data_IF_378106617454
#
_entry.id   IF_378106617454
#
_cell.length_a   1.000
_cell.length_b   1.000
_cell.length_c   1.000
_cell.angle_alpha   90.00
_cell.angle_beta   90.00
_cell.angle_gamma   90.00
#
_symmetry.space_group_name_H-M   'P 1'
#
loop_
_entity.id
_entity.type
_entity.pdbx_description
1 polymer ?
#
# COMPACT_ATOMS: atom_id res chain seq x y z
N UNK A 1 -2.83 3.31 -8.74
CA UNK A 1 -2.61 2.76 -9.96
C UNK A 1 -3.64 2.82 -10.89
N UNK A 2 -4.74 2.70 -10.16
CA UNK A 2 -5.59 2.17 -10.91
C UNK A 2 -7.06 3.00 -10.51
N UNK A 3 -7.77 3.55 -11.91
CA UNK A 3 -8.99 4.12 -11.99
C UNK A 3 -10.21 3.09 -12.42
N UNK A 4 -11.04 3.55 -11.37
CA UNK A 4 -12.73 2.68 -12.32
C UNK A 4 -13.68 3.68 -12.92
N UNK A 5 -14.71 2.93 -13.32
CA UNK A 5 -16.13 3.33 -13.65
C UNK A 5 -17.07 2.48 -13.45
N UNK A 6 -17.99 2.95 -13.45
CA UNK A 6 -19.70 1.91 -13.32
C UNK A 6 -19.93 2.29 -14.94
N UNK A 7 -19.95 0.74 -15.69
CA UNK A 7 -20.59 0.53 -16.92
C UNK A 7 -21.86 -0.48 -17.00
N UNK A 8 -22.94 -0.59 -17.76
CA UNK A 8 -23.53 -1.13 -18.07
C UNK A 8 -23.03 -2.19 -19.21
N UNK A 9 -23.05 -3.42 -19.05
CA UNK A 9 -22.81 -4.73 -19.83
C UNK A 9 -24.32 -4.51 -20.17
N UNK A 10 -24.01 -4.43 -21.67
CA UNK A 10 -25.19 -4.67 -22.88
C UNK A 10 -25.80 -5.74 -23.03
N UNK A 11 -25.24 -7.08 -22.57
CA UNK A 11 -24.92 -8.13 -22.85
C UNK A 11 -25.79 -9.01 -21.72
N UNK A 12 -24.83 -8.72 -21.03
CA UNK A 12 -26.23 -9.34 -19.40
C UNK A 12 -26.87 -8.35 -18.88
N UNK A 13 -27.10 -6.98 -19.17
CA UNK A 13 -27.78 -6.25 -18.61
C UNK A 13 -27.89 -6.15 -17.12
N UNK A 14 -26.29 -6.04 -17.04
CA UNK A 14 -26.10 -5.58 -14.92
C UNK A 14 -25.05 -4.66 -15.26
N UNK A 15 -24.87 -4.21 -14.17
CA UNK A 15 -23.96 -3.12 -13.96
C UNK A 15 -22.70 -3.67 -13.68
N UNK A 16 -21.23 -2.95 -13.79
CA UNK A 16 -20.63 -3.56 -13.79
C UNK A 16 -19.51 -2.45 -13.43
N UNK A 17 -18.15 -2.98 -12.66
CA UNK A 17 -17.13 -1.54 -12.23
C UNK A 17 -15.89 -2.86 -13.28
N UNK A 18 -15.39 -1.59 -13.96
CA UNK A 18 -14.16 -1.38 -14.84
C UNK A 18 -13.38 -0.82 -13.81
N UNK A 19 -12.39 -1.85 -14.43
CA UNK A 19 -10.59 -1.31 -13.46
C UNK A 19 -10.10 -0.68 -14.97
N UNK A 20 -9.09 0.24 -14.69
CA UNK A 20 -7.85 0.29 -15.62
C UNK A 20 -6.58 1.18 -14.95
N UNK A 21 -5.75 0.73 -15.71
CA UNK A 21 -4.38 1.21 -14.80
C UNK A 21 -3.51 2.34 -16.28
N UNK A 22 -4.14 2.20 -17.03
CA UNK A 22 -3.49 3.70 -18.36
C UNK A 22 -5.17 4.02 -19.03
N UNK A 23 -4.47 4.87 -19.99
CA UNK A 23 -5.67 5.44 -21.15
C UNK A 23 -6.11 4.43 -21.84
N UNK A 24 -6.24 3.49 -22.16
CA UNK A 24 -6.58 2.24 -22.55
C UNK A 24 -8.66 2.13 -22.09
N UNK A 25 -8.74 2.48 -21.44
CA UNK A 25 -10.19 2.81 -21.33
C UNK A 25 -10.83 3.96 -21.06
N UNK A 26 -9.78 4.70 -21.79
CA UNK A 26 -10.71 6.15 -21.84
C UNK A 26 -11.46 6.57 -23.06
N UNK A 27 -12.88 6.79 -22.63
CA UNK A 27 -13.64 6.96 -24.25
C UNK A 27 -13.52 8.67 -24.58
N UNK A 28 -13.84 8.73 -25.94
CA UNK A 28 -13.38 9.50 -26.44
C UNK A 28 -14.57 9.96 -27.95
N UNK A 29 -14.39 11.23 -28.01
CA UNK A 29 -14.98 12.47 -29.50
C UNK A 29 -16.07 12.79 -28.74
N UNK A 30 -16.86 13.10 -27.85
CA UNK A 30 -18.08 13.87 -27.54
C UNK A 30 -17.88 15.11 -27.13
N UNK A 31 -18.50 15.51 -28.31
CA UNK A 31 -18.37 17.30 -28.01
C UNK A 31 -19.46 17.67 -27.73
N UNK A 32 -19.92 19.08 -26.70
CA UNK A 32 -20.93 19.30 -26.33
C UNK A 32 -20.88 20.99 -26.33
N UNK A 33 -22.22 21.96 -26.96
CA UNK A 33 -21.69 23.12 -27.04
C UNK A 33 -21.70 23.69 -25.38
N UNK A 34 -21.31 24.89 -25.13
CA UNK A 34 -21.21 25.95 -24.22
C UNK A 34 -22.24 26.47 -24.40
N UNK A 35 -23.36 26.74 -23.51
CA UNK A 35 -24.93 27.26 -23.38
C UNK A 35 -24.90 28.03 -21.85
N UNK A 36 -25.46 28.78 -21.59
CA UNK A 36 -25.67 29.65 -20.21
C UNK A 36 -26.88 29.31 -19.80
N UNK A 37 -27.35 29.22 -19.03
CA UNK A 37 -28.84 28.88 -18.66
C UNK A 37 -29.76 30.00 -18.76
N UNK A 38 -30.66 30.32 -20.04
CA UNK A 38 -31.86 31.04 -20.20
C UNK A 38 -32.64 30.24 -19.78
N UNK A 39 -34.06 31.44 -19.22
CA UNK A 39 -35.34 30.56 -18.90
C UNK A 39 -35.64 29.94 -19.94
N UNK A 40 -35.23 30.36 -21.22
CA UNK A 40 -35.88 28.98 -22.60
C UNK A 40 -34.94 28.40 -23.15
N UNK A 41 -34.47 27.21 -21.83
CA UNK A 41 -34.04 25.98 -22.31
C UNK A 41 -35.34 24.98 -23.06
N UNK A 42 -34.75 24.92 -24.60
CA UNK A 42 -36.30 23.81 -24.77
C UNK A 42 -35.44 22.74 -24.85
N UNK A 43 -34.38 22.06 -23.77
CA UNK A 43 -34.85 20.46 -23.56
C UNK A 43 -34.47 19.52 -24.31
N UNK A 44 -33.76 20.31 -26.08
CA UNK A 44 -33.55 19.05 -26.50
C UNK A 44 -32.31 18.75 -26.82
N UNK A 45 -31.45 20.01 -26.57
CA UNK A 45 -29.99 19.97 -26.98
C UNK A 45 -29.25 20.18 -25.77
N UNK A 46 -28.22 19.01 -25.43
CA UNK A 46 -27.18 18.69 -24.41
C UNK A 46 -26.06 19.74 -24.35
N UNK A 47 -26.09 20.32 -23.11
CA UNK A 47 -25.24 21.12 -22.89
C UNK A 47 -24.49 21.37 -22.27
N UNK A 48 -23.06 21.92 -21.77
CA UNK A 48 -22.45 22.17 -20.51
C UNK A 48 -22.33 24.02 -20.43
N UNK A 49 -22.14 24.21 -19.03
CA UNK A 49 -22.14 25.48 -18.66
C UNK A 49 -21.58 25.70 -17.35
N UNK A 50 -21.44 26.72 -16.71
CA UNK A 50 -20.75 27.09 -14.89
C UNK A 50 -18.93 26.14 -15.02
N UNK A 51 -18.76 26.53 -16.27
CA UNK A 51 -17.62 26.47 -16.47
C UNK A 51 -16.45 26.84 -15.38
N UNK A 52 -15.61 26.16 -14.87
CA UNK A 52 -14.77 26.68 -13.58
C UNK A 52 -12.93 26.04 -14.25
N UNK A 53 -12.54 26.68 -13.74
CA UNK A 53 -11.11 26.26 -13.77
C UNK A 53 -10.12 26.88 -12.74
N UNK A 54 -9.41 25.89 -11.99
CA UNK A 54 -8.99 26.03 -10.45
C UNK A 54 -7.06 25.35 -11.10
N UNK A 55 -6.17 26.16 -10.91
CA UNK A 55 -4.84 26.15 -11.30
C UNK A 55 -4.15 25.61 -10.18
N UNK A 56 -3.02 25.21 -9.61
CA UNK A 56 -2.30 25.21 -8.33
C UNK A 56 -0.86 24.94 -9.17
N UNK A 57 0.14 25.15 -8.54
CA UNK A 57 1.71 24.56 -8.69
C UNK A 57 1.82 23.61 -8.17
N UNK A 58 2.43 22.70 -8.92
CA UNK A 58 3.00 21.01 -8.01
C UNK A 58 3.93 20.73 -8.45
N UNK A 59 5.16 19.87 -8.10
CA UNK A 59 6.08 19.30 -8.11
C UNK A 59 6.67 19.12 -9.62
N UNK A 60 7.78 19.74 -9.86
CA UNK A 60 8.57 19.31 -10.98
C UNK A 60 9.08 18.15 -11.01
N UNK A 61 9.81 17.52 -9.97
CA UNK A 61 10.42 16.39 -10.21
C UNK A 61 10.01 15.51 -8.76
N UNK A 62 9.66 13.97 -9.08
CA UNK A 62 9.45 13.14 -7.72
C UNK A 62 10.71 12.32 -7.90
N UNK A 63 11.02 12.18 -6.86
CA UNK A 63 12.02 10.72 -6.05
C UNK A 63 11.49 9.83 -5.55
N UNK A 64 11.81 8.73 -5.46
CA UNK A 64 11.13 7.46 -4.55
C UNK A 64 13.02 7.18 -4.29
N UNK A 65 12.56 6.50 -2.76
CA UNK A 65 13.84 5.38 -2.34
C UNK A 65 12.87 4.43 -1.43
N UNK A 66 13.47 3.48 -1.49
CA UNK A 66 13.02 2.25 -0.69
C UNK A 66 14.38 1.34 -0.50
N UNK A 67 13.87 0.56 0.59
CA UNK A 67 14.91 -0.39 1.25
C UNK A 67 14.13 -1.85 1.14
N UNK A 68 14.55 -2.57 0.44
CA UNK A 68 14.65 -4.11 0.87
C UNK A 68 15.73 -5.12 1.02
N UNK A 69 15.40 -5.67 1.97
CA UNK A 69 16.40 -6.02 2.83
C UNK A 69 16.84 -7.84 2.32
N UNK A 70 15.74 -8.44 1.31
CA UNK A 70 16.30 -9.39 0.19
C UNK A 70 17.51 -9.11 -1.09
N UNK A 71 17.67 -7.48 -1.11
CA UNK A 71 18.68 -7.20 -1.89
C UNK A 71 19.18 -5.89 -1.42
N UNK A 72 19.64 -6.09 -0.16
CA UNK A 72 20.50 -5.51 0.62
C UNK A 72 21.57 -4.69 0.70
N UNK A 73 22.43 -5.44 -0.61
CA UNK A 73 23.42 -5.06 -1.23
C UNK A 73 23.00 -4.27 -2.09
N UNK A 74 22.21 -3.99 -3.00
CA UNK A 74 21.52 -3.34 -3.95
C UNK A 74 21.88 -1.47 -3.28
N UNK A 75 22.51 -0.63 -3.99
CA UNK A 75 22.61 0.90 -3.37
C UNK A 75 20.74 0.95 -3.69
N UNK A 76 20.47 1.84 -1.99
CA UNK A 76 19.05 2.01 -1.99
C UNK A 76 18.53 2.56 -3.20
N UNK A 77 17.71 1.84 -4.10
CA UNK A 77 17.45 2.49 -5.38
C UNK A 77 16.50 3.78 -5.38
N UNK A 78 17.49 4.96 -5.85
CA UNK A 78 16.72 6.36 -5.85
C UNK A 78 16.56 6.26 -7.39
N UNK A 79 15.62 6.27 -7.79
CA UNK A 79 15.10 6.66 -9.27
C UNK A 79 14.16 7.95 -8.88
N UNK A 80 14.85 8.81 -9.92
CA UNK A 80 14.05 10.05 -10.31
C UNK A 80 13.40 9.92 -11.68
N UNK A 81 11.96 10.79 -11.46
CA UNK A 81 11.11 11.14 -12.65
C UNK A 81 10.68 12.76 -13.03
N UNK A 82 11.35 13.22 -13.74
CA UNK A 82 11.09 14.48 -14.01
C UNK A 82 9.74 14.87 -15.15
N UNK A 83 8.97 15.96 -14.69
CA UNK A 83 8.00 16.74 -15.49
C UNK A 83 8.39 16.27 -17.10
N UNK A 84 7.81 15.56 -18.00
CA UNK A 84 7.87 15.63 -19.27
C UNK A 84 6.40 16.46 -20.12
N UNK A 85 6.63 17.63 -20.38
CA UNK A 85 5.64 18.39 -21.01
C UNK A 85 5.20 19.53 -19.90
N UNK A 86 5.87 19.36 -18.34
CA UNK A 86 5.68 20.30 -17.58
C UNK A 86 6.21 22.14 -18.17
N UNK A 87 4.84 22.75 -18.16
CA UNK A 87 5.02 24.22 -18.44
C UNK A 87 5.69 24.74 -17.45
N UNK A 88 5.97 26.48 -17.12
CA UNK A 88 6.38 27.14 -16.14
C UNK A 88 5.56 27.08 -14.55
N UNK A 89 4.69 26.35 -14.50
CA UNK A 89 4.01 26.12 -13.26
C UNK A 89 4.41 25.00 -12.54
N UNK A 90 5.64 23.99 -12.60
CA UNK A 90 5.87 22.83 -12.36
C UNK A 90 6.94 23.62 -11.34
N UNK A 91 7.08 23.41 -10.06
CA UNK A 91 8.02 24.07 -9.61
C UNK A 91 8.86 23.00 -7.93
N UNK A 92 10.08 22.81 -7.81
CA UNK A 92 10.51 21.94 -6.74
C UNK A 92 10.39 20.30 -7.04
N UNK A 93 11.04 19.37 -5.79
CA UNK A 93 10.70 18.28 -5.48
C UNK A 93 9.76 17.69 -4.89
N UNK A 94 9.49 16.55 -5.09
CA UNK A 94 8.87 15.69 -4.16
C UNK A 94 9.88 14.23 -3.69
N UNK A 95 10.14 14.01 -2.87
CA UNK A 95 10.68 13.08 -1.95
C UNK A 95 9.34 11.55 -1.43
N UNK A 96 9.98 11.15 -1.85
CA UNK A 96 9.33 10.04 -1.26
C UNK A 96 10.09 8.77 -0.37
N UNK A 97 9.95 8.50 0.76
CA UNK A 97 10.42 7.05 1.20
C UNK A 97 9.29 5.29 1.72
N UNK A 98 10.04 4.79 1.49
CA UNK A 98 9.27 3.68 1.47
C UNK A 98 8.22 3.36 0.93
N UNK A 99 8.28 3.15 -0.50
CA UNK A 99 6.86 2.85 -1.30
C UNK A 99 6.67 1.77 -1.76
N UNK A 100 7.64 1.07 -0.99
CA UNK A 100 7.76 -0.55 -1.23
C UNK A 100 7.45 -1.31 -2.34
N UNK A 101 8.88 -1.37 -3.58
CA UNK A 101 8.61 -1.26 -4.78
C UNK A 101 8.93 -2.92 -4.55
N UNK A 102 8.42 -4.26 -3.34
CA UNK A 102 8.65 -5.19 -3.17
C UNK A 102 7.04 -5.67 -4.03
N UNK A 103 6.92 -6.93 -4.97
CA UNK A 103 5.83 -7.66 -5.53
C UNK A 103 5.53 -8.19 -3.79
N UNK A 104 4.41 -8.39 -3.04
CA UNK A 104 3.78 -9.36 -2.26
C UNK A 104 4.36 -10.80 -2.47
N UNK A 105 4.53 -11.72 -1.26
CA UNK A 105 4.38 -12.95 -1.68
C UNK A 105 6.05 -13.26 -1.39
N UNK A 106 5.93 -14.45 -1.53
CA UNK A 106 7.75 -15.68 -1.22
C UNK A 106 8.39 -15.19 -2.60
N UNK A 107 7.49 -14.81 -3.72
CA UNK A 107 8.53 -15.05 -5.07
C UNK A 107 8.31 -13.89 -5.27
N UNK A 108 8.69 -13.05 -4.80
CA UNK A 108 9.14 -11.80 -5.26
C UNK A 108 10.17 -10.99 -5.84
N UNK A 109 9.48 -10.10 -6.65
CA UNK A 109 10.50 -9.57 -7.81
C UNK A 109 10.43 -7.76 -7.60
N UNK A 110 11.80 -7.44 -7.30
CA UNK A 110 11.75 -5.94 -7.26
C UNK A 110 10.49 -5.19 -8.45
N UNK A 111 9.88 -4.26 -7.96
CA UNK A 111 9.22 -3.24 -8.61
C UNK A 111 9.83 -2.10 -9.10
N UNK A 112 10.18 -1.34 -10.38
CA UNK A 112 10.66 -0.30 -10.77
C UNK A 112 10.63 0.84 -10.00
N UNK A 113 11.60 1.54 -9.17
CA UNK A 113 11.18 2.87 -8.46
C UNK A 113 10.77 4.16 -9.89
N UNK A 114 11.20 4.07 -10.41
CA UNK A 114 10.88 4.92 -11.53
C UNK A 114 9.65 4.75 -12.07
N UNK A 115 8.71 3.69 -11.98
CA UNK A 115 7.38 3.46 -12.45
C UNK A 115 6.99 3.98 -11.25
N UNK A 116 6.88 3.67 -9.77
CA UNK A 116 6.41 4.54 -9.07
C UNK A 116 6.40 6.03 -8.83
N UNK A 117 7.49 6.49 -9.16
CA UNK A 117 7.98 8.04 -9.24
C UNK A 117 7.31 8.63 -10.14
N UNK A 118 7.18 7.71 -11.20
CA UNK A 118 6.15 8.23 -12.41
C UNK A 118 5.05 8.25 -12.30
N UNK A 119 4.25 7.28 -11.64
CA UNK A 119 3.10 6.86 -11.06
C UNK A 119 2.19 8.20 -9.55
N UNK A 120 3.64 9.05 -8.79
CA UNK A 120 3.21 9.87 -7.90
C UNK A 120 3.14 11.02 -8.51
N UNK A 121 4.29 11.26 -9.58
CA UNK A 121 4.18 12.10 -10.61
C UNK A 121 3.23 12.30 -11.68
N UNK A 122 2.82 11.38 -12.54
CA UNK A 122 1.21 11.32 -12.86
C UNK A 122 0.54 12.34 -12.06
N UNK A 123 -0.07 11.90 -10.66
CA UNK A 123 -1.14 12.55 -9.62
C UNK A 123 -0.52 13.77 -9.30
N UNK A 124 0.44 14.19 -9.47
CA UNK A 124 0.88 15.67 -8.92
C UNK A 124 0.38 16.19 -10.07
N UNK A 125 0.70 15.96 -11.43
CA UNK A 125 0.36 16.98 -12.57
C UNK A 125 -1.45 16.42 -12.77
N UNK A 126 -1.84 15.83 -12.49
CA UNK A 126 -3.13 15.73 -12.21
C UNK A 126 -3.99 17.00 -11.14
N UNK A 127 -3.40 17.18 -10.45
CA UNK A 127 -3.73 18.71 -9.18
C UNK A 127 -3.16 19.83 -9.67
N UNK A 128 -2.70 19.86 -10.68
CA UNK A 128 -1.83 21.05 -11.73
C UNK A 128 -3.05 21.95 -11.94
N UNK A 129 -4.58 21.24 -12.57
CA UNK A 129 -5.82 21.80 -13.09
C UNK A 129 -6.58 21.04 -13.00
N UNK A 130 -7.84 21.65 -11.64
CA UNK A 130 -9.10 21.06 -11.52
C UNK A 130 -9.97 21.87 -11.82
N UNK A 131 -10.67 20.63 -13.06
CA UNK A 131 -11.76 21.81 -14.17
C UNK A 131 -13.24 21.03 -13.35
N UNK A 132 -14.11 21.83 -13.41
CA UNK A 132 -15.91 21.80 -12.76
C UNK A 132 -16.42 22.01 -14.35
N UNK A 133 -17.88 21.82 -14.30
CA UNK A 133 -18.64 22.11 -14.71
C UNK A 133 -19.89 21.62 -14.66
N UNK A 134 -21.29 21.81 -15.22
CA UNK A 134 -22.72 21.45 -15.29
C UNK A 134 -22.73 21.49 -16.36
N UNK A 135 -23.75 20.34 -16.81
CA UNK A 135 -24.48 19.65 -18.32
C UNK A 135 -25.91 18.90 -17.82
N UNK A 136 -25.74 19.21 -18.70
CA UNK A 136 -27.31 18.13 -18.95
C UNK A 136 -27.53 16.73 -19.87
N UNK A 137 -26.20 16.19 -20.03
CA UNK A 137 -26.12 14.94 -20.53
C UNK A 137 -25.69 13.91 -20.11
N UNK A 138 -26.21 12.94 -20.23
CA UNK A 138 -26.56 12.09 -19.23
C UNK A 138 -25.21 10.89 -19.94
N UNK A 139 -24.70 10.82 -21.04
CA UNK A 139 -23.42 10.82 -21.68
C UNK A 139 -21.55 10.35 -20.14
N UNK A 140 -21.95 11.81 -19.84
CA UNK A 140 -20.63 11.76 -19.08
C UNK A 140 -20.57 10.97 -17.68
N UNK A 141 -19.62 10.45 -18.27
CA UNK A 141 -19.01 9.63 -17.05
C UNK A 141 -17.38 9.45 -16.83
N UNK A 142 -16.97 9.13 -15.81
CA UNK A 142 -15.29 9.28 -14.96
C UNK A 142 -14.49 8.64 -16.58
N UNK A 143 -13.32 8.66 -16.58
CA UNK A 143 -13.18 8.35 -18.16
C UNK A 143 -13.46 8.57 -18.97
N UNK A 144 -14.29 9.66 -19.79
CA UNK A 144 -14.91 10.07 -20.59
C UNK A 144 -14.17 11.46 -21.23
N UNK A 145 -13.11 11.66 -22.27
CA UNK A 145 -13.01 12.94 -22.99
C UNK A 145 -13.92 13.50 -23.16
N UNK A 146 -14.36 14.73 -23.30
CA UNK A 146 -15.08 15.38 -24.00
C UNK A 146 -14.93 17.22 -24.75
N UNK A 147 -15.20 17.84 -25.53
CA UNK A 147 -14.76 19.05 -26.07
C UNK A 147 -15.74 19.54 -25.80
N UNK A 148 -15.60 20.88 -25.35
CA UNK A 148 -16.49 21.82 -25.25
C UNK A 148 -16.50 22.96 -26.80
N UNK A 149 -17.88 22.85 -27.11
CA UNK A 149 -17.38 23.81 -28.16
C UNK A 149 -17.87 25.53 -27.68
N UNK A 150 -17.79 26.62 -28.41
CA UNK A 150 -17.99 27.66 -27.78
C UNK A 150 -16.88 29.05 -28.13
N UNK A 151 -16.66 29.77 -28.67
CA UNK A 151 -15.94 31.09 -28.53
C UNK A 151 -15.43 31.54 -27.57
N UNK A 152 -16.72 31.59 -26.27
CA UNK A 152 -16.01 32.01 -24.88
C UNK A 152 -15.88 31.06 -24.26
N UNK A 153 -15.69 29.32 -24.72
CA UNK A 153 -15.36 28.44 -23.40
C UNK A 153 -13.61 28.75 -23.49
N UNK A 154 -13.40 28.36 -22.67
CA UNK A 154 -12.05 28.41 -21.77
C UNK A 154 -11.12 27.15 -22.70
N UNK A 155 -10.16 27.78 -22.64
CA UNK A 155 -9.03 27.15 -24.05
C UNK A 155 -9.02 25.74 -23.82
N UNK A 156 -8.72 25.52 -22.34
CA UNK A 156 -8.33 24.12 -21.91
C UNK A 156 -9.52 22.97 -22.02
N UNK A 157 -11.23 23.43 -22.31
CA UNK A 157 -12.34 22.73 -22.53
C UNK A 157 -12.10 22.26 -23.99
N UNK A 158 -11.73 23.47 -24.70
CA UNK A 158 -11.86 23.35 -26.21
C UNK A 158 -11.06 22.32 -26.70
N UNK A 159 -9.55 21.81 -26.11
CA UNK A 159 -8.50 21.17 -26.38
C UNK A 159 -9.04 19.63 -25.93
N UNK A 160 -9.87 19.80 -24.89
CA UNK A 160 -10.08 18.62 -24.44
C UNK A 160 -9.84 18.12 -22.95
N UNK A 161 -10.79 17.97 -22.06
CA UNK A 161 -10.85 17.38 -20.68
C UNK A 161 -11.48 16.37 -20.40
N UNK A 162 -10.77 15.17 -19.54
CA UNK A 162 -11.32 13.88 -19.05
C UNK A 162 -12.18 13.57 -17.92
N UNK A 163 -13.05 13.68 -18.02
CA UNK A 163 -14.33 13.49 -16.90
C UNK A 163 -13.77 12.67 -15.95
N UNK A 164 -13.41 13.04 -14.68
CA UNK A 164 -12.85 12.28 -13.40
C UNK A 164 -13.92 12.08 -12.15
N UNK A 165 -15.02 12.23 -12.46
CA UNK A 165 -15.87 12.33 -11.72
C UNK A 165 -17.25 13.21 -11.64
N UNK A 166 -18.70 12.55 -11.52
CA UNK A 166 -20.05 12.72 -12.03
C UNK A 166 -20.75 12.59 -10.58
N UNK A 167 -21.89 13.78 -10.28
CA UNK A 167 -22.61 13.94 -9.64
C UNK A 167 -23.79 14.29 -10.46
N UNK A 168 -25.17 13.55 -10.34
CA UNK A 168 -26.00 13.77 -11.03
C UNK A 168 -27.37 13.65 -9.84
N UNK A 169 -28.55 14.42 -10.40
CA UNK A 169 -29.63 14.03 -10.07
C UNK A 169 -31.11 14.62 -10.86
N UNK A 170 -31.98 13.62 -10.59
CA UNK A 170 -32.87 13.51 -11.71
C UNK A 170 -34.38 13.50 -10.81
N UNK A 171 -35.03 14.03 -11.57
CA UNK A 171 -36.75 13.73 -10.30
C UNK A 171 -37.29 13.91 -11.74
N UNK A 172 -39.23 13.23 -11.49
CA UNK A 172 -40.13 13.14 -12.11
C UNK A 172 -40.25 14.91 -12.76
N UNK A 173 -40.41 15.58 -11.96
CA UNK A 173 -40.73 16.96 -11.96
C UNK A 173 -39.67 17.88 -12.18
N UNK A 174 -38.30 17.53 -12.27
CA UNK A 174 -37.16 18.56 -12.73
C UNK A 174 -36.11 18.03 -13.92
N UNK A 175 -35.68 18.24 -14.38
CA UNK A 175 -34.47 18.51 -15.65
C UNK A 175 -33.77 17.69 -14.89
N UNK A 176 -33.03 16.36 -16.07
CA UNK A 176 -31.60 15.97 -15.36
C UNK A 176 -30.22 16.92 -15.56
N UNK A 177 -29.89 17.06 -14.18
CA UNK A 177 -28.67 17.79 -13.90
C UNK A 177 -27.28 17.25 -13.69
N UNK A 178 -26.32 17.27 -14.30
CA UNK A 178 -25.32 16.76 -13.35
C UNK A 178 -24.06 17.76 -13.07
N UNK A 179 -23.24 17.35 -12.54
CA UNK A 179 -21.85 18.48 -12.00
C UNK A 179 -20.88 17.54 -12.03
N UNK A 180 -19.97 17.96 -13.13
CA UNK A 180 -18.88 17.48 -13.48
C UNK A 180 -17.05 17.73 -12.71
N UNK A 181 -16.57 17.01 -12.43
CA UNK A 181 -15.30 17.46 -12.31
C UNK A 181 -14.52 16.81 -13.15
N UNK A 182 -12.98 17.60 -13.90
CA UNK A 182 -12.26 17.03 -14.86
C UNK A 182 -11.07 17.32 -14.73
N UNK A 183 -9.52 16.79 -15.63
CA UNK A 183 -8.24 17.39 -15.68
C UNK A 183 -8.65 17.83 -17.29
N UNK A 184 -7.58 18.78 -17.50
CA UNK A 184 -7.33 18.61 -18.99
C UNK A 184 -6.76 17.16 -19.41
N UNK A 185 -7.28 16.99 -20.63
CA UNK A 185 -6.90 15.51 -21.57
C UNK A 185 -4.92 15.53 -21.55
N UNK A 186 -4.35 14.74 -21.64
CA UNK A 186 -3.19 14.85 -21.78
C UNK A 186 -2.78 13.26 -22.82
N UNK A 187 -2.15 13.23 -23.53
CA UNK A 187 -1.56 12.19 -24.53
C UNK A 187 -0.47 11.42 -23.63
N UNK A 188 0.55 12.24 -22.97
CA UNK A 188 1.57 12.25 -21.57
C UNK A 188 1.42 11.66 -20.62
N UNK A 189 0.64 11.83 -19.97
CA UNK A 189 0.01 11.06 -18.68
C UNK A 189 -1.28 10.62 -18.21
N UNK A 190 -1.53 9.66 -17.49
CA UNK A 190 -2.87 9.21 -17.17
C UNK A 190 -3.76 9.81 -15.84
N UNK A 191 -4.93 9.59 -15.85
CA UNK A 191 -5.19 9.49 -14.60
C UNK A 191 -5.05 9.30 -13.79
N UNK A 192 -4.93 9.44 -12.46
CA UNK A 192 -4.58 9.02 -11.22
C UNK A 192 -4.99 8.69 -9.94
N UNK A 193 -5.98 8.73 -9.88
CA UNK A 193 -6.65 8.98 -8.46
C UNK A 193 -6.25 9.40 -6.86
N UNK A 194 -6.19 9.92 -5.99
CA UNK A 194 -5.97 10.75 -4.74
C UNK A 194 -5.87 9.41 -4.18
N UNK A 195 -4.86 9.23 -3.61
CA UNK A 195 -4.67 8.15 -2.45
C UNK A 195 -5.11 7.92 -1.30
N UNK A 196 -5.87 7.03 -1.32
CA UNK A 196 -6.69 6.21 0.06
C UNK A 196 -5.17 5.63 0.73
N UNK A 197 -5.28 6.95 2.33
CA UNK A 197 -4.74 6.44 3.22
C UNK A 197 -3.97 5.10 3.67
N UNK A 198 -3.14 5.04 3.54
CA UNK A 198 -2.94 3.05 4.23
C UNK A 198 -3.27 2.96 5.37
N UNK A 199 -3.76 1.46 5.72
CA UNK A 199 -3.76 1.22 7.24
C UNK A 199 -2.41 1.63 8.11
N UNK A 200 -2.13 1.47 9.24
CA UNK A 200 -0.90 2.12 10.04
C UNK A 200 -1.23 1.20 11.05
N UNK A 201 -0.34 -0.13 11.03
CA UNK A 201 -0.34 -0.89 12.41
C UNK A 201 0.72 -0.39 13.62
N UNK A 202 0.04 -0.09 14.18
CA UNK A 202 0.55 0.77 15.53
C UNK A 202 0.83 -0.23 16.61
N UNK A 203 1.92 -0.71 17.22
CA UNK A 203 2.19 -1.52 18.17
C UNK A 203 2.51 -2.71 17.97
N UNK A 204 2.33 -3.76 18.66
CA UNK A 204 1.98 -4.88 17.83
C UNK A 204 1.36 -6.17 18.09
N UNK A 205 1.20 -7.14 17.51
CA UNK A 205 0.34 -8.23 17.71
C UNK A 205 0.83 -9.36 18.15
N UNK A 206 0.00 -10.44 19.30
CA UNK A 206 0.02 -11.96 19.48
C UNK A 206 0.29 -12.43 18.26
N UNK A 207 1.20 -13.56 18.02
CA UNK A 207 1.33 -14.67 17.43
C UNK A 207 1.84 -15.66 17.97
N UNK A 208 1.37 -17.06 17.28
CA UNK A 208 2.22 -18.52 17.38
C UNK A 208 3.03 -18.65 16.13
N UNK A 209 4.02 -19.23 16.42
CA UNK A 209 5.32 -19.42 15.71
C UNK A 209 4.70 -21.04 15.11
N UNK A 210 4.47 -21.35 14.20
CA UNK A 210 4.04 -22.58 13.67
C UNK A 210 5.20 -23.33 12.52
N UNK A 211 4.86 -24.85 12.47
CA UNK A 211 5.44 -25.97 12.02
C UNK A 211 4.52 -26.77 10.90
N UNK A 212 4.96 -26.97 9.47
CA UNK A 212 4.49 -28.04 8.78
C UNK A 212 4.62 -29.55 9.08
N UNK A 213 5.33 -29.31 10.01
CA UNK A 213 5.72 -30.81 10.14
C UNK A 213 4.78 -31.15 11.43
N UNK A 214 3.77 -32.09 11.64
CA UNK A 214 2.97 -32.45 12.57
C UNK A 214 3.96 -33.56 13.69
N UNK A 215 3.62 -32.55 14.83
CA UNK A 215 4.24 -32.95 16.22
C UNK A 215 5.76 -32.79 16.34
N UNK A 216 6.44 -32.12 14.95
CA UNK A 216 7.92 -31.41 15.14
C UNK A 216 7.50 -30.54 16.60
N UNK A 217 8.22 -30.22 17.52
CA UNK A 217 8.36 -29.54 17.95
C UNK A 217 9.30 -27.93 17.86
N UNK A 218 9.93 -27.98 16.99
CA UNK A 218 10.90 -27.34 16.26
C UNK A 218 9.94 -26.58 15.09
N UNK A 219 10.14 -25.38 15.27
CA UNK A 219 9.92 -24.38 14.24
C UNK A 219 10.23 -24.55 12.84
N UNK A 220 9.46 -24.70 11.70
CA UNK A 220 9.75 -24.73 9.79
C UNK A 220 11.04 -23.51 9.93
N UNK A 221 11.72 -23.58 9.46
CA UNK A 221 12.24 -22.34 9.08
C UNK A 221 12.76 -22.47 7.23
N UNK A 222 12.77 -21.26 6.81
CA UNK A 222 13.22 -21.34 5.08
C UNK A 222 15.13 -21.15 5.25
N UNK A 223 15.06 -21.41 3.63
CA UNK A 223 16.54 -21.24 3.67
C UNK A 223 17.25 -19.74 4.26
N UNK A 224 16.45 -18.79 4.43
CA UNK A 224 17.32 -16.87 5.31
C UNK A 224 16.29 -17.36 6.31
N UNK A 225 16.52 -17.95 7.63
CA UNK A 225 16.13 -18.47 8.82
C UNK A 225 14.82 -17.52 9.28
N UNK A 226 13.67 -17.48 8.23
CA UNK A 226 12.48 -17.17 8.37
C UNK A 226 11.34 -17.76 8.98
N UNK A 227 10.76 -17.37 9.67
CA UNK A 227 9.41 -18.06 10.38
C UNK A 227 8.33 -18.26 10.15
N UNK A 228 7.12 -18.90 9.94
CA UNK A 228 5.94 -18.86 10.12
C UNK A 228 5.17 -18.96 11.38
N UNK A 229 4.17 -18.16 10.96
CA UNK A 229 3.44 -17.50 12.28
C UNK A 229 1.93 -17.57 11.92
N UNK A 230 1.36 -17.92 13.13
CA UNK A 230 -0.43 -17.71 13.12
C UNK A 230 -1.05 -16.67 13.89
N UNK A 231 -1.39 -15.65 13.15
CA UNK A 231 -1.58 -14.40 14.20
C UNK A 231 -3.16 -14.93 14.81
N UNK A 232 -3.20 -14.22 16.34
CA UNK A 232 -3.75 -14.80 17.12
C UNK A 232 -5.43 -13.82 16.76
N UNK A 233 -5.87 -13.24 15.80
CA UNK A 233 -6.75 -12.82 15.80
C UNK A 233 -7.19 -13.55 13.80
N UNK A 234 -6.46 -14.20 13.25
CA UNK A 234 -7.20 -14.62 12.18
C UNK A 234 -8.02 -15.99 12.64
N UNK A 235 -8.78 -15.88 12.15
CA UNK A 235 -9.89 -17.20 12.10
C UNK A 235 -10.78 -17.30 11.12
N UNK A 236 -9.78 -17.77 9.86
CA UNK A 236 -9.37 -19.19 9.14
C UNK A 236 -9.00 -20.01 9.39
N UNK A 237 -9.61 -21.34 8.64
CA UNK A 237 -8.44 -22.52 9.12
C UNK A 237 -7.26 -22.71 7.62
N UNK A 238 -6.11 -22.56 8.33
CA UNK A 238 -5.19 -22.68 7.49
C UNK A 238 -4.23 -24.11 7.37
N UNK A 239 -3.76 -24.86 6.51
CA UNK A 239 -2.90 -25.95 6.74
C UNK A 239 -1.66 -25.67 7.64
N UNK A 240 -1.55 -26.45 8.68
CA UNK A 240 -0.62 -25.76 9.39
C UNK A 240 0.76 -25.81 8.69
N UNK A 241 1.55 -24.85 8.98
CA UNK A 241 2.96 -23.81 8.24
C UNK A 241 2.74 -23.18 7.47
N UNK A 242 1.43 -23.15 6.96
CA UNK A 242 0.62 -22.24 5.91
C UNK A 242 -0.20 -20.91 6.24
N UNK A 243 0.06 -20.63 7.87
CA UNK A 243 -0.37 -19.39 7.84
C UNK A 243 -0.17 -17.97 7.47
N UNK A 244 0.93 -17.79 7.33
CA UNK A 244 1.62 -16.82 7.12
C UNK A 244 2.03 -16.58 6.20
N UNK A 245 3.06 -15.58 5.46
CA UNK A 245 4.19 -15.58 4.71
C UNK A 245 5.22 -15.64 5.79
N UNK A 246 6.41 -15.61 5.05
CA UNK A 246 7.85 -15.81 5.88
C UNK A 246 8.24 -14.80 6.57
N UNK A 247 8.40 -14.64 8.07
CA UNK A 247 8.49 -13.17 8.80
C UNK A 247 9.95 -13.42 9.54
N UNK A 248 10.79 -12.57 8.98
CA UNK A 248 12.31 -12.61 9.94
C UNK A 248 11.97 -11.75 11.42
N UNK A 249 13.21 -12.98 12.11
CA UNK A 249 13.20 -12.62 13.40
C UNK A 249 14.28 -11.26 13.91
N UNK A 250 13.98 -10.22 14.54
CA UNK A 250 14.41 -9.38 14.99
C UNK A 250 15.61 -9.70 16.26
N UNK A 251 17.04 -10.26 16.33
CA UNK A 251 17.69 -10.87 16.77
C UNK A 251 18.70 -9.51 17.74
N UNK A 252 19.25 -9.99 18.54
CA UNK A 252 20.20 -8.92 19.66
C UNK A 252 21.32 -8.74 18.92
N UNK A 253 21.63 -9.80 18.15
CA UNK A 253 23.35 -10.23 17.58
C UNK A 253 23.11 -10.51 16.09
N UNK A 254 23.33 -9.65 15.04
CA UNK A 254 23.23 -10.51 13.93
C UNK A 254 24.21 -9.60 12.88
N UNK A 255 25.16 -10.50 12.03
CA UNK A 255 25.73 -9.91 10.75
C UNK A 255 26.22 -10.91 9.69
N UNK A 256 26.97 -10.86 9.04
CA UNK A 256 27.69 -11.53 8.21
C UNK A 256 28.17 -13.15 8.55
N UNK A 257 27.38 -14.20 8.37
CA UNK A 257 27.14 -15.37 8.96
C UNK A 257 27.71 -15.57 10.25
N UNK A 258 27.34 -14.71 11.16
CA UNK A 258 27.63 -14.78 12.40
C UNK A 258 26.30 -14.23 13.12
N UNK A 259 26.13 -14.31 14.59
CA UNK A 259 25.02 -13.96 15.77
C UNK A 259 24.52 -14.93 16.60
N UNK A 260 23.77 -14.07 17.30
CA UNK A 260 22.43 -14.85 18.19
C UNK A 260 21.62 -15.41 17.51
N UNK A 261 21.76 -16.85 17.66
CA UNK A 261 20.58 -17.59 16.90
C UNK A 261 20.05 -18.84 18.07
N UNK A 262 19.03 -18.15 18.51
CA UNK A 262 17.93 -19.48 19.20
C UNK A 262 16.78 -19.86 18.81
N UNK A 263 16.54 -20.95 18.49
CA UNK A 263 15.64 -21.83 17.63
C UNK A 263 14.19 -21.55 18.49
N UNK A 264 13.35 -20.90 17.86
CA UNK A 264 11.83 -20.74 18.43
C UNK A 264 11.53 -22.24 18.09
N UNK A 265 10.55 -22.53 19.05
CA UNK A 265 9.37 -24.15 18.67
C UNK A 265 7.97 -23.56 18.35
N UNK A 266 7.57 -24.33 17.71
CA UNK A 266 6.30 -24.16 17.37
C UNK A 266 5.70 -24.02 18.57
N UNK A 267 4.59 -23.03 18.29
CA UNK A 267 3.29 -22.97 19.77
C UNK A 267 4.20 -21.46 20.29
N UNK A 268 5.29 -21.40 20.30
CA UNK A 268 5.94 -20.18 20.87
C UNK A 268 5.57 -18.78 20.69
N UNK A 269 4.69 -18.08 21.59
CA UNK A 269 3.99 -16.70 21.53
C UNK A 269 5.24 -15.63 20.53
N UNK A 270 5.00 -14.86 20.46
CA UNK A 270 5.95 -14.06 19.47
C UNK A 270 5.27 -12.89 19.33
N UNK A 271 5.42 -11.69 19.40
CA UNK A 271 4.85 -9.91 19.19
C UNK A 271 5.53 -10.20 17.54
N UNK A 272 4.66 -9.55 16.97
CA UNK A 272 4.86 -9.24 15.51
C UNK A 272 4.36 -7.83 15.44
N UNK A 273 5.78 -7.23 14.84
CA UNK A 273 5.94 -5.49 14.84
C UNK A 273 5.31 -5.80 13.06
N UNK A 274 5.64 -4.41 12.25
CA UNK A 274 5.40 -3.62 11.47
C UNK A 274 6.39 -2.96 11.01
N UNK A 275 7.55 -2.68 9.72
CA UNK A 275 8.10 -2.08 9.43
C UNK A 275 7.21 -1.19 8.62
N UNK A 276 7.87 0.41 9.47
CA UNK A 276 6.67 1.47 9.46
C UNK A 276 5.60 1.62 9.56
N UNK A 277 4.93 0.58 10.35
CA UNK A 277 3.49 0.37 10.21
C UNK A 277 2.75 -0.71 9.40
N UNK A 278 3.57 -0.40 8.19
CA UNK A 278 3.06 -1.32 6.83
C UNK A 278 2.56 -2.77 7.25
N UNK A 279 1.70 -2.88 6.89
CA UNK A 279 1.06 -4.53 7.13
C UNK A 279 1.63 -5.83 6.50
N UNK A 280 1.99 -5.09 5.23
CA UNK A 280 2.46 -5.66 4.16
C UNK A 280 3.73 -6.13 4.60
N UNK A 281 4.31 -5.70 5.66
CA UNK A 281 5.86 -5.82 6.24
C UNK A 281 6.01 -6.05 7.61
N UNK A 282 5.53 -7.41 8.10
CA UNK A 282 5.44 -7.85 9.47
C UNK A 282 7.16 -8.67 9.69
N UNK A 283 7.36 -8.77 11.28
CA UNK A 283 8.56 -8.92 11.75
C UNK A 283 8.06 -9.16 12.94
N UNK A 284 8.74 -10.43 13.51
CA UNK A 284 9.05 -11.14 14.91
C UNK A 284 9.74 -10.05 16.07
N UNK A 285 9.42 -9.49 16.68
CA UNK A 285 9.94 -8.18 17.17
C UNK A 285 10.21 -8.47 18.85
N UNK A 286 9.88 -9.90 19.40
CA UNK A 286 10.06 -10.55 20.20
C UNK A 286 9.11 -11.68 20.56
N UNK A 287 9.68 -12.31 21.86
CA UNK A 287 9.46 -13.42 22.06
C UNK A 287 8.32 -13.30 24.07
N UNK A 288 7.51 -14.22 23.97
CA UNK A 288 7.03 -14.15 25.30
C UNK A 288 7.07 -15.34 26.22
N UNK A 289 7.17 -15.75 27.23
CA UNK A 289 6.64 -16.81 27.81
C UNK A 289 5.09 -15.96 28.15
N UNK A 290 4.13 -17.34 28.28
CA UNK A 290 2.78 -17.17 28.48
C UNK A 290 2.47 -18.64 29.64
N UNK A 291 0.97 -19.08 30.04
CA UNK A 291 0.47 -19.94 30.97
C UNK A 291 1.10 -20.95 30.58
N UNK A 292 1.13 -20.95 29.26
CA UNK A 292 1.23 -22.63 28.96
C UNK A 292 2.69 -23.02 28.80
N UNK A 293 3.76 -22.35 28.73
CA UNK A 293 5.16 -22.04 27.98
C UNK A 293 5.63 -21.24 29.45
N UNK A 294 5.72 -21.15 30.77
CA UNK A 294 6.42 -20.25 31.76
C UNK A 294 8.04 -20.15 31.61
N UNK A 295 8.34 -18.88 32.20
CA UNK A 295 9.80 -18.65 32.42
C UNK A 295 10.13 -19.89 33.38
N UNK A 296 11.27 -19.90 33.08
CA UNK A 296 12.40 -21.07 33.90
C UNK A 296 13.18 -19.99 34.94
N UNK A 297 13.07 -18.63 35.30
CA UNK A 297 13.49 -17.78 36.19
C UNK A 297 12.33 -17.02 37.01
N UNK A 298 12.01 -17.08 37.77
CA UNK A 298 10.93 -16.51 38.82
C UNK A 298 11.52 -15.91 40.10
N UNK A 299 10.12 -15.85 40.75
CA UNK A 299 10.97 -15.13 41.96
C UNK A 299 12.19 -16.11 43.28
N UNK A 300 11.87 -16.73 42.81
CA UNK A 300 12.67 -18.13 43.35
C UNK A 300 13.89 -17.89 43.26
N UNK A 301 14.44 -17.55 41.73
CA UNK A 301 15.75 -17.45 41.07
C UNK A 301 16.18 -16.44 40.54
N UNK A 302 15.48 -15.18 40.81
CA UNK A 302 15.35 -13.55 39.91
C UNK A 302 16.73 -13.61 39.95
N UNK A 303 17.83 -14.22 41.21
CA UNK A 303 19.05 -13.14 41.00
C UNK A 303 20.08 -14.06 39.84
N UNK A 304 19.47 -14.86 39.02
CA UNK A 304 20.22 -15.64 37.96
C UNK A 304 20.02 -15.33 36.15
N UNK A 305 20.98 -15.13 35.74
CA UNK A 305 21.01 -14.71 34.10
C UNK A 305 20.96 -16.36 33.68
N UNK A 306 19.99 -17.05 33.05
CA UNK A 306 20.05 -18.06 32.62
C UNK A 306 19.72 -18.45 31.04
N UNK A 307 20.89 -18.82 29.82
CA UNK A 307 20.66 -19.09 29.09
C UNK A 307 20.25 -21.11 29.31
N UNK A 308 18.70 -21.62 28.30
CA UNK A 308 18.64 -22.68 28.76
C UNK A 308 17.69 -23.09 27.38
N UNK A 309 18.30 -23.97 26.55
CA UNK A 309 17.74 -24.78 25.69
C UNK A 309 16.69 -25.52 26.23
N UNK A 310 15.43 -25.98 24.76
CA UNK A 310 14.56 -27.21 25.60
C UNK A 310 15.03 -28.13 25.74
N UNK A 311 16.59 -29.08 25.72
CA UNK A 311 17.31 -29.89 25.50
C UNK A 311 18.42 -29.94 26.93
N UNK A 312 17.70 -28.62 27.57
CA UNK A 312 18.10 -28.75 29.44
C UNK A 312 19.74 -28.27 29.03
N UNK A 313 20.40 -27.95 27.79
CA UNK A 313 21.74 -27.27 27.86
C UNK A 313 21.66 -25.83 28.68
N UNK A 314 22.74 -25.94 29.65
CA UNK A 314 22.19 -24.12 30.30
C UNK A 314 24.08 -23.47 30.22
N UNK A 315 23.61 -22.16 30.68
CA UNK A 315 24.68 -21.47 30.62
C UNK A 315 23.89 -20.72 31.86
N UNK A 316 24.38 -20.56 33.25
CA UNK A 316 24.08 -19.68 34.15
C UNK A 316 25.30 -18.80 35.28
N UNK A 317 24.59 -17.44 34.95
CA UNK A 317 25.47 -16.64 35.73
C UNK A 317 24.52 -16.49 36.96
N UNK A 318 25.32 -16.75 38.28
CA UNK A 318 24.20 -16.58 39.50
C UNK A 318 24.73 -15.25 40.26
N UNK A 319 23.80 -14.14 40.35
CA UNK A 319 24.86 -13.06 41.15
C UNK A 319 24.30 -12.78 42.45
N UNK A 320 24.02 -14.05 43.26
CA UNK A 320 23.60 -14.30 44.66
C UNK A 320 24.85 -13.34 45.60
N UNK A 321 24.62 -12.33 46.14
CA UNK A 321 26.15 -11.65 47.03
C UNK A 321 26.88 -12.62 47.83
N UNK A 322 28.37 -13.18 47.93
CA UNK A 322 28.70 -13.52 48.26
C UNK A 322 28.59 -15.08 47.99
N UNK A 323 27.80 -15.56 46.85
CA UNK A 323 27.67 -17.23 46.19
C UNK A 323 28.00 -17.27 44.57
N UNK A 324 28.42 -15.88 44.36
CA UNK A 324 28.57 -15.59 42.73
C UNK A 324 29.20 -16.96 42.28
N UNK A 325 28.61 -17.22 40.90
CA UNK A 325 28.88 -18.06 40.05
C UNK A 325 29.09 -18.45 38.81
N UNK A 326 29.37 -18.88 38.07
CA UNK A 326 29.08 -19.56 36.39
C UNK A 326 28.98 -21.01 36.37
N UNK A 327 28.00 -21.44 35.86
CA UNK A 327 27.48 -23.18 35.60
C UNK A 327 27.51 -23.10 33.86
N UNK A 328 28.08 -24.05 33.86
CA UNK A 328 27.60 -24.53 32.64
C UNK A 328 27.70 -26.10 33.14
N UNK A 329 26.29 -26.66 32.16
CA UNK A 329 26.06 -27.76 32.26
C UNK A 329 24.83 -28.32 31.31
N UNK A 330 25.24 -29.88 30.92
CA UNK A 330 24.06 -30.41 29.79
C UNK A 330 23.67 -32.00 30.77
N UNK A 331 22.09 -32.00 30.22
CA UNK A 331 21.90 -33.65 31.07
C UNK A 331 22.55 -34.93 30.51
N UNK A 332 23.21 -34.37 29.23
CA UNK A 332 23.66 -35.74 29.05
C UNK A 332 25.50 -35.48 29.01
N UNK A 333 25.81 -35.77 30.09
CA UNK A 333 27.16 -36.24 30.77
C UNK A 333 28.40 -35.25 29.99
N UNK A 334 28.05 -34.38 30.67
CA UNK A 334 29.71 -33.38 30.61
C UNK A 334 30.41 -32.99 31.61
#
# INVERSE_FOLDING_TARGET
KIWFRFATDARLKIEVVEFYDDQSGYERGLTLPLRHPSGLFDGETEAVWGLNTAYSVVEKNVTTRDYNYRTATAEMMTEQHDATGGDNTTYGEAYHYADNFLQKGDKEAAESGAFYARIRHERYLNEQAILKGQSTSSLLMPGLEIRVQGDDAPAVFRKGVLITGVTASAARDRSYELTFTAIPYSELYGYRPALIPCPVMAGTLPARVTSTVKNDIYAHIDKDGRYRVNLDFDRDTWKPGYESLWVRQSRPYAGDTYGLHLPLLAGTEVSIAFEEGNPDRPYIAGVKHDSAHTDHVTIQNYKRNVLRTPANNKIRLDDERGKEHIKVSTEYGG
#
